data_IF_687732455917
#
_entry.id   IF_687732455917
#
_cell.length_a   1.000
_cell.length_b   1.000
_cell.length_c   1.000
_cell.angle_alpha   90.00
_cell.angle_beta   90.00
_cell.angle_gamma   90.00
#
_symmetry.space_group_name_H-M   'P 1'
#
loop_
_entity.id
_entity.type
_entity.pdbx_description
1 polymer ?
#
# COMPACT_ATOMS: atom_id res chain seq x y z
N UNK A 1 -17.71 -26.78 11.53
CA UNK A 1 -17.20 -25.60 11.46
C UNK A 1 -16.27 -25.54 10.73
N UNK A 2 -16.25 -25.09 9.34
CA UNK A 2 -14.78 -24.98 8.93
C UNK A 2 -14.08 -23.60 9.64
N UNK A 3 -12.84 -24.16 9.75
CA UNK A 3 -12.13 -23.02 10.33
C UNK A 3 -12.22 -21.68 9.71
N UNK A 4 -12.38 -20.54 10.39
CA UNK A 4 -12.20 -19.34 9.29
C UNK A 4 -10.43 -19.15 9.24
N UNK A 5 -10.26 -19.08 7.85
CA UNK A 5 -8.61 -18.97 7.54
C UNK A 5 -7.93 -17.78 8.09
N UNK A 6 -6.94 -17.76 8.59
CA UNK A 6 -6.21 -16.47 9.36
C UNK A 6 -6.10 -15.03 7.91
N UNK A 7 -6.28 -14.13 8.61
CA UNK A 7 -6.53 -12.73 7.56
C UNK A 7 -7.86 -12.56 6.97
N UNK A 8 -8.69 -13.78 7.22
CA UNK A 8 -9.57 -13.64 6.50
C UNK A 8 -10.82 -11.86 6.90
N UNK A 9 -10.21 -11.57 7.83
CA UNK A 9 -11.37 -10.16 8.92
C UNK A 9 -10.05 -9.23 9.11
N UNK A 10 -9.35 -9.29 8.10
CA UNK A 10 -8.23 -8.00 8.38
C UNK A 10 -8.86 -6.82 8.76
N UNK A 11 -8.06 -6.01 9.76
CA UNK A 11 -8.70 -4.85 10.33
C UNK A 11 -8.74 -3.75 8.92
N UNK A 12 -8.66 -3.53 7.93
CA UNK A 12 -8.42 -2.32 6.61
C UNK A 12 -9.23 -3.26 5.65
N UNK A 13 -9.86 -4.70 5.85
CA UNK A 13 -10.34 -5.61 4.79
C UNK A 13 -9.02 -6.24 4.13
N UNK A 14 -9.14 -6.93 2.80
CA UNK A 14 -8.29 -7.83 2.12
C UNK A 14 -7.48 -7.09 1.14
N UNK A 15 -8.29 -5.66 0.68
CA UNK A 15 -7.72 -5.21 -0.75
C UNK A 15 -7.78 -3.80 -0.05
N UNK A 16 -6.50 -3.37 0.08
CA UNK A 16 -6.15 -1.85 -0.09
C UNK A 16 -5.36 -1.46 -1.07
N UNK A 17 -5.46 0.01 -1.97
CA UNK A 17 -4.72 0.80 -2.80
C UNK A 17 -4.00 1.65 -2.46
N UNK A 18 -2.73 1.73 -2.26
CA UNK A 18 -1.35 2.30 -2.20
C UNK A 18 -1.57 3.74 -3.44
N UNK A 19 -2.79 4.85 -2.99
CA UNK A 19 -3.50 5.40 -3.72
C UNK A 19 -1.95 6.89 -4.58
N UNK A 20 -1.75 6.40 -5.57
CA UNK A 20 -1.40 7.47 -6.55
C UNK A 20 -1.83 9.19 -6.24
N UNK A 21 -1.13 10.20 -5.99
CA UNK A 21 -1.67 11.32 -5.94
C UNK A 21 -1.63 11.96 -7.28
N UNK A 22 -2.77 13.13 -7.52
CA UNK A 22 -2.95 13.56 -8.88
C UNK A 22 -2.20 14.79 -8.61
N UNK A 23 -1.52 15.27 -9.60
CA UNK A 23 -0.82 15.99 -9.62
C UNK A 23 -1.33 17.25 -11.27
N UNK A 24 -1.58 18.49 -10.75
CA UNK A 24 -1.38 19.61 -12.39
C UNK A 24 -0.22 19.37 -12.58
N UNK A 25 -0.04 20.16 -14.04
CA UNK A 25 1.11 20.58 -14.63
C UNK A 25 2.17 21.07 -13.92
N UNK A 26 1.81 22.09 -12.88
CA UNK A 26 3.14 22.82 -12.36
C UNK A 26 3.33 21.68 -11.39
N UNK A 27 2.93 20.84 -11.01
CA UNK A 27 3.39 19.65 -10.10
C UNK A 27 2.30 19.90 -8.69
N UNK A 28 1.74 21.11 -8.48
CA UNK A 28 0.75 21.32 -7.32
C UNK A 28 -0.26 19.84 -6.91
N UNK A 29 -0.51 19.62 -5.60
CA UNK A 29 -1.86 18.54 -5.84
C UNK A 29 -3.20 19.21 -6.16
N UNK A 30 -3.58 18.20 -6.92
CA UNK A 30 -5.08 18.34 -7.46
C UNK A 30 -5.96 17.85 -6.53
N UNK A 31 -6.19 18.52 -5.58
CA UNK A 31 -7.40 17.71 -4.48
C UNK A 31 -8.41 17.34 -4.78
N UNK A 32 -8.89 18.03 -5.93
CA UNK A 32 -10.18 17.56 -6.23
C UNK A 32 -10.39 16.70 -6.92
N UNK A 33 -9.23 15.96 -8.11
CA UNK A 33 -8.81 15.16 -8.54
C UNK A 33 -8.37 13.63 -8.05
N UNK A 34 -8.24 14.36 -6.80
CA UNK A 34 -7.25 13.44 -5.56
C UNK A 34 -8.94 12.51 -5.17
N UNK A 35 -9.67 13.45 -4.44
CA UNK A 35 -11.11 13.11 -4.38
C UNK A 35 -12.08 12.21 -4.90
N UNK A 36 -11.79 12.64 -6.19
CA UNK A 36 -12.48 11.86 -7.25
C UNK A 36 -11.95 10.57 -7.55
N UNK A 37 -10.51 10.50 -7.59
CA UNK A 37 -9.71 9.40 -8.05
C UNK A 37 -10.22 8.16 -6.37
N UNK A 38 -10.31 8.70 -4.91
CA UNK A 38 -10.36 8.01 -3.93
C UNK A 38 -12.03 7.42 -3.86
N UNK A 39 -12.83 8.05 -4.58
CA UNK A 39 -14.41 7.76 -4.39
C UNK A 39 -14.36 6.64 -5.70
N UNK A 40 -13.85 6.73 -6.84
CA UNK A 40 -13.62 5.70 -8.22
C UNK A 40 -13.16 4.60 -7.49
N UNK A 41 -11.88 4.43 -6.64
CA UNK A 41 -11.32 3.60 -5.97
C UNK A 41 -12.06 2.51 -5.22
N UNK A 42 -12.82 3.39 -4.14
CA UNK A 42 -13.65 2.52 -3.50
C UNK A 42 -15.30 1.98 -3.99
N UNK A 43 -15.77 3.17 -4.67
CA UNK A 43 -16.08 1.93 -5.50
C UNK A 43 -15.97 0.89 -6.86
N UNK A 44 -15.14 0.62 -6.84
CA UNK A 44 -14.42 -0.49 -7.53
C UNK A 44 -14.47 -1.52 -6.96
N UNK A 45 -14.28 -1.37 -5.47
CA UNK A 45 -14.77 -2.75 -4.22
C UNK A 45 -13.13 -2.91 -3.30
N UNK A 46 -12.45 -1.52 -3.65
CA UNK A 46 -11.39 -1.71 -2.52
C UNK A 46 -12.18 -1.37 -0.73
N UNK A 47 -11.78 -1.72 0.27
CA UNK A 47 -11.87 -1.96 1.30
C UNK A 47 -11.21 -0.75 1.86
N UNK A 48 -10.38 -0.18 1.66
CA UNK A 48 -9.56 1.16 1.93
C UNK A 48 -8.45 2.06 1.36
N UNK A 49 -7.99 3.11 1.64
CA UNK A 49 -7.02 3.53 0.70
C UNK A 49 -5.52 3.94 1.29
N UNK A 50 -4.81 3.79 1.12
CA UNK A 50 -3.29 4.00 1.98
C UNK A 50 -3.03 5.55 1.58
N UNK A 51 -3.06 6.36 1.72
CA UNK A 51 -2.43 7.78 1.03
C UNK A 51 -1.31 8.39 1.65
N UNK A 52 -0.39 9.29 0.94
CA UNK A 52 1.24 9.58 1.26
C UNK A 52 1.81 8.84 1.38
N UNK A 53 1.26 7.07 0.63
CA UNK A 53 2.76 5.91 0.13
C UNK A 53 3.65 6.00 -0.86
N UNK A 54 3.90 5.19 -1.14
CA UNK A 54 5.43 5.55 -2.00
C UNK A 54 4.65 5.71 -3.27
N UNK A 55 3.44 5.30 -3.68
CA UNK A 55 2.95 5.44 -5.05
C UNK A 55 1.96 6.48 -4.76
N UNK A 56 1.97 7.40 -3.61
CA UNK A 56 1.47 8.56 -3.47
C UNK A 56 2.57 9.83 -3.18
N UNK A 57 3.71 9.41 -3.88
CA UNK A 57 5.27 10.00 -3.94
C UNK A 57 5.48 11.26 -2.51
N UNK A 58 5.31 10.21 -1.74
CA UNK A 58 5.19 10.49 -0.36
C UNK A 58 6.78 11.57 -0.23
N UNK A 59 8.10 11.04 -0.56
CA UNK A 59 9.30 11.21 -0.52
C UNK A 59 9.57 12.87 -1.07
N UNK A 60 8.63 13.35 -2.20
CA UNK A 60 8.88 14.61 -2.91
C UNK A 60 7.17 15.17 -2.27
N UNK A 61 6.46 15.59 -1.37
CA UNK A 61 5.54 15.80 -0.63
C UNK A 61 5.65 16.54 0.61
N UNK A 62 5.58 17.29 0.82
CA UNK A 62 5.67 18.01 2.09
C UNK A 62 4.34 18.23 2.80
N UNK A 63 4.84 18.25 4.54
CA UNK A 63 4.31 17.67 5.68
C UNK A 63 2.96 18.58 5.37
N UNK A 64 2.92 19.46 4.98
CA UNK A 64 1.40 20.24 4.78
C UNK A 64 0.68 19.81 3.98
N UNK A 65 0.93 19.32 2.35
CA UNK A 65 0.65 18.74 1.37
C UNK A 65 0.15 17.76 1.70
N UNK A 66 0.45 16.45 2.73
CA UNK A 66 0.20 15.75 2.95
C UNK A 66 -0.82 15.69 4.07
N UNK A 67 -0.93 16.64 5.03
CA UNK A 67 -2.09 16.75 5.92
C UNK A 67 -3.12 17.40 5.07
N UNK A 68 -3.51 17.96 4.13
CA UNK A 68 -3.89 18.65 3.53
C UNK A 68 -4.88 17.59 2.63
N UNK A 69 -3.81 16.60 1.85
CA UNK A 69 -4.35 15.81 1.27
C UNK A 69 -4.96 14.59 2.10
N UNK A 70 -4.95 14.30 3.45
CA UNK A 70 -5.31 13.34 4.72
C UNK A 70 -7.22 14.21 4.37
N UNK A 71 -7.15 15.10 4.55
CA UNK A 71 -8.66 16.14 5.07
C UNK A 71 -9.28 15.91 3.67
N UNK A 72 -8.92 16.67 2.50
CA UNK A 72 -9.24 15.89 1.43
C UNK A 72 -10.17 14.52 0.77
N UNK A 73 -9.10 13.58 1.33
CA UNK A 73 -9.34 12.41 0.92
C UNK A 73 -10.76 12.11 1.97
N UNK A 74 -10.56 12.03 3.40
CA UNK A 74 -11.67 12.05 4.50
C UNK A 74 -12.53 12.21 4.04
N UNK A 75 -12.71 13.90 3.63
CA UNK A 75 -14.25 14.21 3.32
C UNK A 75 -14.80 13.70 2.29
N UNK A 76 -13.66 12.90 1.44
CA UNK A 76 -14.75 12.22 -0.02
C UNK A 76 -15.00 10.71 0.40
N UNK A 77 -14.23 10.06 1.35
CA UNK A 77 -14.67 8.67 1.80
C UNK A 77 -15.12 8.22 2.91
N UNK A 78 -14.70 9.36 3.85
CA UNK A 78 -14.80 8.91 5.35
C UNK A 78 -13.30 8.53 6.05
N UNK A 79 -12.98 8.74 7.36
CA UNK A 79 -12.24 8.90 8.18
C UNK A 79 -11.70 7.15 8.12
N UNK A 80 -12.28 6.57 8.88
CA UNK A 80 -12.27 4.82 8.73
C UNK A 80 -12.27 4.36 7.30
N UNK A 81 -12.07 4.78 6.17
CA UNK A 81 -11.51 4.60 5.00
C UNK A 81 -9.88 4.76 4.57
N UNK A 82 -9.57 5.59 5.33
CA UNK A 82 -7.92 6.13 5.15
C UNK A 82 -7.27 5.71 6.08
N UNK A 83 -6.32 5.22 5.22
CA UNK A 83 -4.19 4.61 6.44
C UNK A 83 -3.95 6.00 5.67
N UNK A 84 -3.05 6.48 6.22
CA UNK A 84 -2.26 7.78 6.22
C UNK A 84 -0.70 7.02 6.13
N UNK A 85 0.29 7.09 5.12
CA UNK A 85 1.57 7.18 5.11
C UNK A 85 2.34 8.24 5.58
N UNK A 86 3.05 7.48 6.89
CA UNK A 86 3.91 8.42 7.84
C UNK A 86 5.14 7.38 7.86
N UNK A 87 6.03 7.78 7.58
CA UNK A 87 7.21 7.19 7.48
C UNK A 87 8.58 7.47 6.99
N UNK A 88 9.60 7.36 7.40
CA UNK A 88 11.07 8.40 6.86
C UNK A 88 11.96 7.20 7.58
N UNK A 89 13.05 8.29 7.49
CA UNK A 89 14.45 7.88 8.71
C UNK A 89 15.01 8.80 8.88
N UNK A 90 14.12 9.51 9.92
CA UNK A 90 14.16 10.42 11.19
C UNK A 90 13.17 10.20 11.72
N UNK A 91 13.35 9.53 13.02
CA UNK A 91 12.36 9.39 14.36
C UNK A 91 11.64 9.84 14.64
N UNK A 92 12.18 11.25 15.16
CA UNK A 92 11.52 12.61 15.82
C UNK A 92 10.59 13.40 14.38
N UNK A 93 11.20 13.44 13.13
CA UNK A 93 9.79 14.37 12.20
C UNK A 93 9.01 13.00 12.32
N UNK A 94 8.69 11.98 11.76
CA UNK A 94 8.30 10.82 11.32
C UNK A 94 7.28 10.49 12.80
N UNK A 95 7.46 10.68 14.22
CA UNK A 95 6.66 11.09 15.22
C UNK A 95 5.44 12.10 15.15
N UNK A 96 5.83 13.20 14.47
CA UNK A 96 5.31 14.62 14.27
C UNK A 96 4.03 13.98 13.62
N UNK A 97 4.53 13.78 12.33
CA UNK A 97 3.53 13.36 11.31
C UNK A 97 2.78 12.24 11.59
N UNK A 98 3.14 11.55 12.12
CA UNK A 98 2.08 10.49 12.54
C UNK A 98 1.23 10.79 13.64
N UNK A 99 1.75 11.57 14.62
CA UNK A 99 0.86 12.28 15.59
C UNK A 99 -0.36 13.11 14.81
N UNK A 100 0.39 14.07 13.68
CA UNK A 100 -0.62 14.94 13.38
C UNK A 100 -1.87 14.57 12.03
N UNK A 101 -1.66 13.17 11.90
CA UNK A 101 -1.58 12.38 10.66
C UNK A 101 -3.10 11.75 11.82
N UNK A 102 -2.57 11.14 12.60
CA UNK A 102 -3.94 10.38 13.29
C UNK A 102 -4.86 11.39 14.29
N UNK A 103 -4.20 12.69 14.22
CA UNK A 103 -5.29 13.73 14.67
C UNK A 103 -6.42 14.17 14.16
N UNK A 104 -5.99 13.98 12.21
CA UNK A 104 -6.93 13.79 11.30
C UNK A 104 -8.32 13.47 11.60
N UNK A 105 -8.05 12.44 12.17
CA UNK A 105 -8.94 10.90 12.64
C UNK A 105 -9.15 9.51 11.82
N UNK A 106 -7.59 9.70 10.80
CA UNK A 106 -7.51 8.13 9.77
C UNK A 106 -7.45 7.05 10.49
N UNK A 107 -8.14 6.08 9.64
CA UNK A 107 -8.18 4.33 10.77
C UNK A 107 -6.62 3.85 11.08
N UNK A 108 -5.54 4.44 10.59
CA UNK A 108 -4.27 4.03 10.82
C UNK A 108 -3.25 4.53 10.44
N UNK A 109 -1.72 4.03 10.33
CA UNK A 109 -0.44 4.60 10.09
C UNK A 109 -0.50 3.39 9.17
N UNK A 110 0.56 3.73 7.93
CA UNK A 110 1.73 2.84 7.25
C UNK A 110 2.77 3.53 7.51
N UNK A 111 3.56 2.60 8.32
CA UNK A 111 5.13 3.40 8.82
C UNK A 111 6.16 2.61 7.90
N UNK A 112 6.95 3.08 6.41
CA UNK A 112 8.05 2.52 5.80
C UNK A 112 9.08 2.16 7.06
N UNK A 113 10.27 1.23 7.15
CA UNK A 113 11.49 0.96 7.37
C UNK A 113 12.37 2.03 6.62
N UNK A 114 12.93 2.79 7.77
CA UNK A 114 13.77 3.71 7.60
C UNK A 114 15.27 3.13 6.34
N UNK A 115 14.72 4.26 5.04
CA UNK A 115 16.14 3.95 4.57
C UNK A 115 17.37 4.84 4.68
N UNK A 116 18.03 4.44 3.53
CA UNK A 116 19.52 5.33 3.31
C UNK A 116 20.42 5.28 4.79
N UNK A 117 20.06 5.51 5.96
CA UNK A 117 20.75 5.19 7.15
C UNK A 117 21.05 3.46 7.95
N UNK A 118 20.71 3.02 7.51
CA UNK A 118 20.77 1.82 7.51
C UNK A 118 20.58 1.30 9.06
N UNK A 119 19.52 1.50 9.94
CA UNK A 119 19.60 1.04 11.08
C UNK A 119 20.27 -0.64 11.43
N UNK A 120 20.35 -0.48 12.76
CA UNK A 120 20.31 -2.13 13.39
C UNK A 120 19.17 -2.42 13.42
N UNK A 121 18.70 -4.01 13.90
CA UNK A 121 17.27 -4.38 14.10
C UNK A 121 16.91 -3.46 15.49
N UNK A 122 17.81 -3.00 16.54
CA UNK A 122 17.48 -2.35 17.51
C UNK A 122 17.03 -1.13 17.31
N UNK A 123 17.65 -0.83 16.56
CA UNK A 123 17.15 0.49 15.59
C UNK A 123 15.99 0.77 15.29
N UNK A 124 15.87 -0.11 14.65
CA UNK A 124 14.41 -0.47 13.45
C UNK A 124 13.17 -0.56 14.89
N UNK A 125 13.09 -1.44 15.57
CA UNK A 125 12.54 -1.97 16.76
C UNK A 125 12.19 -0.03 17.81
N UNK A 126 13.37 0.61 18.21
CA UNK A 126 13.26 2.15 18.82
C UNK A 126 12.75 2.94 18.01
N UNK A 127 12.67 2.58 17.09
CA UNK A 127 11.96 3.84 15.38
C UNK A 127 10.63 3.14 15.28
N UNK A 128 9.98 2.19 15.64
CA UNK A 128 8.54 2.13 15.08
C UNK A 128 8.38 1.68 16.94
N UNK A 129 8.39 1.47 17.70
CA UNK A 129 7.69 1.98 19.03
C UNK A 129 7.48 3.18 19.21
N UNK A 130 8.62 4.23 18.78
CA UNK A 130 8.71 5.49 19.40
C UNK A 130 7.44 6.02 18.19
N UNK A 131 7.33 5.54 16.89
CA UNK A 131 6.28 6.35 15.97
C UNK A 131 4.89 5.84 16.84
N UNK A 132 4.70 4.01 17.20
CA UNK A 132 3.47 3.50 17.61
C UNK A 132 2.96 4.89 18.68
N UNK A 133 3.90 4.94 19.54
CA UNK A 133 3.40 5.70 20.94
C UNK A 133 3.28 6.96 20.49
N UNK A 134 3.39 7.89 19.26
CA UNK A 134 3.08 8.82 19.38
C UNK A 134 1.55 8.86 18.24
N UNK A 135 1.52 8.15 17.58
CA UNK A 135 0.24 7.96 16.79
C UNK A 135 -0.54 7.75 17.72
N UNK A 136 -0.29 6.86 18.73
CA UNK A 136 -1.82 6.24 19.57
C UNK A 136 -2.69 5.50 18.93
N UNK A 137 -2.78 5.24 17.58
CA UNK A 137 -3.86 4.25 16.77
C UNK A 137 -3.05 3.71 15.89
N UNK A 138 -3.73 2.26 15.17
CA UNK A 138 -3.34 1.46 14.89
C UNK A 138 -2.34 2.25 13.79
N UNK A 139 -1.08 1.35 14.12
CA UNK A 139 0.31 1.25 12.74
C UNK A 139 0.21 -0.16 11.97
N UNK A 140 0.47 -0.31 10.89
CA UNK A 140 1.27 -0.60 9.74
C UNK A 140 2.78 -0.69 9.96
N UNK A 141 3.62 -1.99 10.08
CA UNK A 141 5.07 -1.29 9.67
C UNK A 141 4.74 -1.65 7.86
N UNK A 142 6.04 -0.99 7.13
CA UNK A 142 6.39 -1.59 6.07
C UNK A 142 7.74 -1.70 5.67
N UNK A 143 7.85 -2.98 5.11
CA UNK A 143 8.81 -3.71 5.33
C UNK A 143 8.94 -3.67 3.26
N UNK A 144 9.89 -2.73 2.75
CA UNK A 144 10.57 -3.15 1.36
C UNK A 144 11.76 -3.23 1.17
N UNK A 145 12.39 -3.72 1.16
CA UNK A 145 14.29 -3.79 1.15
C UNK A 145 14.73 -3.43 0.23
N UNK A 146 13.99 -3.73 -0.96
CA UNK A 146 14.64 -3.17 -2.19
C UNK A 146 14.53 -2.32 -2.68
N UNK A 147 13.62 -1.38 -1.90
CA UNK A 147 13.89 0.59 -2.12
C UNK A 147 14.96 1.30 -0.75
N UNK A 148 14.27 0.00 0.30
CA UNK A 148 14.86 1.18 1.84
C UNK A 148 16.34 0.53 2.45
N UNK A 149 17.18 -0.80 1.65
CA UNK A 149 18.13 -1.35 1.60
C UNK A 149 17.92 -1.87 3.30
N UNK A 150 16.83 -1.75 3.79
CA UNK A 150 16.45 -1.91 5.89
C UNK A 150 15.88 -3.06 5.28
N UNK A 151 16.13 -4.19 5.64
CA UNK A 151 15.08 -5.31 6.21
C UNK A 151 14.84 -5.00 7.98
N UNK A 152 13.44 -5.25 7.88
CA UNK A 152 12.38 -5.58 9.57
C UNK A 152 12.54 -7.41 9.53
N UNK A 153 14.01 -8.02 10.19
CA UNK A 153 13.67 -9.24 10.13
C UNK A 153 12.78 -9.48 10.56
N UNK A 154 12.52 -11.29 10.85
CA UNK A 154 11.22 -11.76 11.32
C UNK A 154 11.48 -11.81 12.92
N UNK A 155 12.61 -11.84 13.32
CA UNK A 155 12.40 -11.85 15.39
C UNK A 155 12.03 -10.16 15.64
N UNK A 156 12.41 -8.71 14.71
CA UNK A 156 12.11 -7.53 15.19
C UNK A 156 10.88 -7.60 15.09
N UNK A 157 10.05 -7.88 13.92
CA UNK A 157 8.83 -7.84 13.74
C UNK A 157 8.08 -8.38 14.25
N UNK A 158 8.20 -9.72 15.20
CA UNK A 158 7.38 -10.49 16.47
C UNK A 158 8.25 -9.90 18.09
N UNK A 159 8.85 -9.17 18.09
CA UNK A 159 9.24 -8.81 18.88
C UNK A 159 8.42 -7.18 19.25
N UNK A 160 8.33 -6.11 18.01
CA UNK A 160 7.17 -5.43 17.69
C UNK A 160 5.64 -5.79 17.96
N UNK A 161 5.13 -7.12 17.30
CA UNK A 161 4.15 -7.60 17.49
C UNK A 161 3.67 -7.99 18.93
N UNK A 162 4.57 -7.86 19.93
CA UNK A 162 4.32 -8.60 21.17
C UNK A 162 4.72 -7.10 22.03
N UNK A 163 5.25 -6.25 21.81
CA UNK A 163 4.92 -5.22 22.28
C UNK A 163 4.88 -3.95 22.79
N UNK A 164 4.04 -3.93 21.39
CA UNK A 164 3.30 -2.84 20.72
C UNK A 164 1.97 -3.29 20.32
N UNK A 165 0.75 -3.11 21.16
CA UNK A 165 -0.23 -3.67 21.36
C UNK A 165 -1.22 -2.77 19.60
N UNK A 166 -0.76 -1.57 19.43
CA UNK A 166 -1.27 -0.60 18.56
C UNK A 166 -0.21 -1.16 17.19
N UNK A 167 0.25 -1.25 17.14
CA UNK A 167 1.52 -2.26 15.56
C UNK A 167 0.57 -3.48 15.11
N UNK A 168 -0.50 -3.30 14.60
CA UNK A 168 -1.38 -4.45 14.71
C UNK A 168 -1.45 -5.64 13.15
N UNK A 169 0.17 -4.96 12.25
CA UNK A 169 0.36 -5.48 11.21
C UNK A 169 1.39 -5.22 10.33
N UNK A 170 1.92 -6.28 9.42
CA UNK A 170 2.94 -5.17 8.26
C UNK A 170 2.39 -5.59 6.70
N UNK A 171 2.77 -4.52 6.04
CA UNK A 171 2.87 -4.36 4.71
C UNK A 171 4.49 -5.13 4.07
N UNK A 172 4.24 -6.52 3.80
CA UNK A 172 5.86 -6.92 3.66
C UNK A 172 5.89 -7.30 2.01
N UNK A 173 7.16 -6.19 1.47
CA UNK A 173 7.45 -6.20 0.43
C UNK A 173 8.51 -6.22 -0.22
N UNK A 174 9.30 -7.54 0.37
CA UNK A 174 10.55 -8.27 0.57
C UNK A 174 10.44 -9.41 -0.68
N UNK A 175 9.61 -10.29 -0.83
CA UNK A 175 9.83 -10.70 -2.04
C UNK A 175 10.17 -12.19 -1.76
N UNK A 176 9.78 -12.48 -0.09
CA UNK A 176 10.99 -13.43 0.59
C UNK A 176 9.37 -14.47 1.09
N UNK A 177 9.02 -15.08 0.47
CA UNK A 177 7.98 -15.97 1.41
C UNK A 177 8.19 -16.78 2.52
N UNK A 178 9.46 -17.33 2.92
CA UNK A 178 9.83 -17.82 4.14
C UNK A 178 9.89 -16.81 5.07
N UNK A 179 10.29 -15.70 4.48
CA UNK A 179 10.03 -14.35 5.89
C UNK A 179 8.44 -14.07 6.15
N UNK A 180 7.87 -14.35 4.86
CA UNK A 180 6.55 -13.83 5.33
C UNK A 180 5.62 -15.36 6.33
N UNK A 181 6.04 -16.25 5.70
CA UNK A 181 5.66 -17.80 6.62
C UNK A 181 6.62 -17.80 7.75
N UNK A 182 7.39 -17.33 8.47
CA UNK A 182 8.13 -17.00 9.49
C UNK A 182 7.16 -16.25 10.23
N UNK A 183 6.92 -14.69 9.57
CA UNK A 183 6.50 -13.50 10.65
C UNK A 183 4.72 -14.34 10.96
N UNK A 184 3.84 -15.05 9.87
CA UNK A 184 3.15 -15.15 9.79
C UNK A 184 2.66 -16.40 11.01
N UNK A 185 3.58 -16.96 11.13
CA UNK A 185 3.99 -18.57 12.13
C UNK A 185 4.33 -17.59 13.88
N UNK A 186 4.81 -16.52 13.87
CA UNK A 186 5.43 -16.11 14.98
C UNK A 186 4.87 -14.78 15.54
N UNK A 187 3.98 -14.69 14.64
CA UNK A 187 2.93 -13.26 15.49
C UNK A 187 1.62 -13.73 15.35
N UNK A 188 0.73 -13.27 16.88
CA UNK A 188 -0.61 -13.20 16.98
C UNK A 188 -1.69 -13.74 15.67
N UNK A 189 -2.68 -14.06 15.86
CA UNK A 189 -3.66 -14.26 14.28
C UNK A 189 -4.04 -13.12 14.19
N UNK A 190 -4.47 -11.81 15.20
CA UNK A 190 -4.87 -10.79 15.09
C UNK A 190 -3.66 -9.77 14.33
N UNK A 191 -2.60 -10.09 14.05
CA UNK A 191 -1.63 -9.20 13.42
C UNK A 191 -1.31 -9.73 12.21
N UNK A 192 -1.77 -8.51 11.50
CA UNK A 192 -2.54 -8.25 9.77
C UNK A 192 -1.22 -8.41 9.08
N UNK A 193 -0.75 -9.49 8.43
CA UNK A 193 0.57 -9.41 7.03
C UNK A 193 0.00 -9.18 6.05
N UNK A 194 0.09 -7.76 5.16
CA UNK A 194 -0.57 -7.67 3.72
C UNK A 194 0.90 -8.02 3.41
N UNK A 195 0.49 -8.41 1.64
CA UNK A 195 1.45 -8.35 0.69
C UNK A 195 1.60 -6.36 0.25
N UNK A 196 3.11 -6.54 -0.18
CA UNK A 196 3.26 -5.17 -0.65
C UNK A 196 3.53 -5.34 -1.86
N UNK A 197 3.37 -7.10 -2.63
CA UNK A 197 3.75 -6.92 -4.35
C UNK A 197 2.78 -7.48 -4.99
N UNK A 198 2.16 -6.71 -5.95
CA UNK A 198 0.49 -7.30 -6.62
C UNK A 198 1.27 -9.15 -7.02
N UNK A 199 2.72 -8.99 -7.83
CA UNK A 199 3.09 -10.45 -7.99
C UNK A 199 2.93 -11.48 -6.87
N UNK A 200 2.91 -11.18 -5.77
CA UNK A 200 3.44 -12.43 -4.88
C UNK A 200 1.90 -12.29 -3.96
N UNK A 201 0.61 -11.83 -4.67
CA UNK A 201 -0.31 -12.10 -3.90
C UNK A 201 -0.98 -13.77 -3.73
N UNK A 202 -1.35 -14.28 -4.49
CA UNK A 202 -1.73 -15.45 -3.93
C UNK A 202 -0.77 -16.14 -3.43
N UNK A 203 0.73 -16.51 -3.86
CA UNK A 203 1.29 -17.30 -2.62
C UNK A 203 1.32 -16.69 -0.92
N UNK A 204 1.43 -15.46 -1.25
CA UNK A 204 1.23 -14.55 -0.06
C UNK A 204 0.03 -14.93 0.75
N UNK A 205 -1.50 -15.16 0.23
CA UNK A 205 -2.02 -15.61 0.98
C UNK A 205 -2.36 -17.22 1.48
N UNK A 206 -1.37 -17.76 0.62
CA UNK A 206 -0.90 -19.19 0.65
C UNK A 206 -0.62 -19.57 2.16
N UNK A 207 0.74 -19.07 2.73
CA UNK A 207 1.59 -19.04 3.73
C UNK A 207 0.26 -18.37 4.69
N UNK A 208 -0.42 -17.63 4.68
CA UNK A 208 -1.39 -17.06 5.67
C UNK A 208 -1.50 -15.46 5.64
N UNK A 209 -1.21 -14.97 4.91
CA UNK A 209 -1.38 -13.30 4.77
C UNK A 209 -2.65 -12.78 4.77
N UNK A 210 -2.82 -11.50 4.73
CA UNK A 210 -4.56 -11.44 5.39
C UNK A 210 -4.98 -10.60 3.84
N UNK A 211 -4.30 -10.18 3.17
CA UNK A 211 -4.49 -9.22 1.63
C UNK A 211 -3.29 -8.74 0.86
N UNK A 212 -3.96 -7.37 0.63
CA UNK A 212 -2.79 -6.75 0.05
C UNK A 212 -3.31 -5.22 -0.15
N UNK A 213 -1.58 -4.44 -0.44
CA UNK A 213 -1.87 -3.47 -0.43
C UNK A 213 -1.03 -2.89 -1.66
N UNK A 214 -2.56 -2.79 -2.60
CA UNK A 214 -1.91 -2.93 -4.09
C UNK A 214 -1.61 -1.70 -4.61
N UNK A 215 -0.74 -1.83 -5.67
CA UNK A 215 -0.77 -0.68 -7.17
C UNK A 215 -1.55 -0.96 -8.08
N UNK A 216 -1.62 -2.34 -8.45
CA UNK A 216 -2.33 -2.21 -10.10
C UNK A 216 -3.90 -2.64 -9.92
N UNK A 217 -4.24 -2.01 -8.37
CA UNK A 217 -5.59 -1.81 -8.09
C UNK A 217 -5.94 -0.63 -8.76
N UNK A 218 -5.71 0.25 -8.99
CA UNK A 218 -5.47 1.13 -9.89
C UNK A 218 -6.70 0.96 -11.32
N UNK A 219 -6.32 0.44 -11.70
CA UNK A 219 -5.93 -0.37 -12.88
C UNK A 219 -7.36 -1.71 -12.97
N UNK A 220 -7.14 -2.23 -11.87
CA UNK A 220 -7.21 -3.65 -11.61
C UNK A 220 -8.23 -4.38 -10.29
N UNK A 221 -8.70 -3.39 -10.02
CA UNK A 221 -9.61 -3.94 -8.86
C UNK A 221 -10.27 -4.87 -8.47
N UNK A 222 -11.57 -5.26 -9.48
CA UNK A 222 -12.38 -6.51 -9.78
C UNK A 222 -11.27 -7.19 -9.42
N UNK A 223 -10.29 -7.36 -10.10
CA UNK A 223 -9.31 -8.84 -10.52
C UNK A 223 -8.71 -8.79 -9.10
N UNK A 224 -8.41 -8.15 -8.60
CA UNK A 224 -7.23 -8.22 -7.15
C UNK A 224 -8.75 -8.01 -6.18
N UNK A 225 -9.51 -7.60 -5.97
CA UNK A 225 -10.67 -8.43 -5.20
C UNK A 225 -11.37 -9.98 -5.23
N UNK A 226 -11.19 -10.09 -6.17
CA UNK A 226 -11.74 -11.22 -6.87
C UNK A 226 -11.05 -12.67 -6.21
N UNK A 227 -9.07 -12.17 -6.32
CA UNK A 227 -8.79 -12.82 -5.91
C UNK A 227 -8.48 -13.50 -4.46
N UNK A 228 -8.87 -11.95 -3.43
CA UNK A 228 -8.84 -12.10 -1.93
C UNK A 228 -10.54 -13.00 -1.76
N UNK A 229 -11.24 -12.50 -2.49
CA UNK A 229 -12.71 -13.02 -2.11
C UNK A 229 -12.88 -14.98 -2.23
N UNK A 230 -12.22 -14.84 -3.44
CA UNK A 230 -12.17 -16.10 -3.75
C UNK A 230 -11.43 -17.51 -2.81
N UNK A 231 -10.27 -16.77 -2.27
CA UNK A 231 -9.31 -17.18 -1.57
C UNK A 231 -9.96 -17.54 -0.28
N UNK A 232 -10.35 -16.61 0.44
CA UNK A 232 -11.35 -16.59 1.60
C UNK A 232 -12.18 -17.50 2.10
N UNK A 233 -13.04 -17.55 0.53
CA UNK A 233 -14.17 -18.59 0.45
C UNK A 233 -14.14 -19.78 0.47
N UNK A 234 -12.30 -20.29 0.45
CA UNK A 234 -12.07 -21.66 0.08
C UNK A 234 -11.94 -22.24 -1.55
N UNK A 235 -12.10 -21.45 -2.55
CA UNK A 235 -12.00 -21.70 -3.59
C UNK A 235 -10.80 -21.21 -4.16
N UNK A 236 -10.09 -22.26 -4.39
CA UNK A 236 -8.14 -21.85 -4.09
C UNK A 236 -7.85 -22.00 -6.07
N UNK A 237 -8.88 -22.65 -6.40
CA UNK A 237 -8.62 -22.77 -7.89
C UNK A 237 -9.07 -21.54 -8.67
N UNK A 238 -10.40 -20.91 -8.17
CA UNK A 238 -10.97 -19.70 -8.87
C UNK A 238 -9.98 -18.61 -8.11
N UNK A 239 -9.52 -18.19 -7.19
CA UNK A 239 -8.32 -18.02 -6.92
C UNK A 239 -7.16 -17.45 -7.57
N UNK A 240 -6.69 -18.62 -7.61
CA UNK A 240 -5.44 -19.16 -8.94
C UNK A 240 -5.68 -18.35 -10.14
N UNK A 241 -7.19 -18.98 -10.85
CA UNK A 241 -7.51 -18.16 -11.81
C UNK A 241 -7.39 -16.22 -12.24
N UNK A 242 -7.84 -16.21 -11.10
CA UNK A 242 -7.92 -14.50 -11.12
C UNK A 242 -6.86 -13.93 -10.94
N UNK A 243 -5.96 -14.63 -9.87
CA UNK A 243 -4.37 -14.38 -9.58
C UNK A 243 -3.90 -14.27 -11.18
N UNK A 244 -3.60 -15.06 -11.93
CA UNK A 244 -2.85 -14.99 -12.63
C UNK A 244 -3.51 -14.15 -14.39
N UNK A 245 -4.29 -13.89 -14.52
CA UNK A 245 -4.75 -12.93 -15.01
C UNK A 245 -4.38 -11.57 -14.68
N UNK A 246 -4.34 -11.30 -13.42
CA UNK A 246 -3.83 -10.11 -13.46
C UNK A 246 -1.77 -9.83 -13.40
N UNK A 247 -1.25 -10.98 -13.75
CA UNK A 247 0.02 -10.84 -13.66
C UNK A 247 0.40 -9.98 -14.81
N UNK A 248 -0.16 -10.18 -16.22
CA UNK A 248 0.70 -9.18 -17.25
C UNK A 248 0.64 -7.78 -16.85
N UNK A 249 -0.57 -7.18 -16.40
CA UNK A 249 -1.15 -5.76 -15.51
C UNK A 249 0.14 -5.57 -14.67
N UNK A 250 0.54 -6.36 -13.79
CA UNK A 250 1.38 -6.59 -12.96
C UNK A 250 2.50 -6.22 -13.75
N UNK A 251 3.19 -6.70 -14.59
CA UNK A 251 4.74 -6.72 -15.14
C UNK A 251 4.21 -5.53 -15.69
N UNK A 252 3.24 -4.86 -16.39
CA UNK A 252 3.10 -3.31 -17.21
C UNK A 252 3.29 -2.47 -16.62
N UNK A 253 2.49 -2.53 -15.24
CA UNK A 253 2.50 -1.03 -14.54
C UNK A 253 4.17 -1.16 -13.02
N UNK A 254 4.82 -1.71 -13.41
CA UNK A 254 6.16 -2.35 -12.81
C UNK A 254 7.33 -1.92 -14.11
N UNK A 255 7.13 -2.08 -15.12
CA UNK A 255 8.21 -2.07 -16.13
C UNK A 255 8.79 -0.85 -16.09
N UNK A 256 8.42 0.18 -15.37
CA UNK A 256 9.39 1.34 -15.29
C UNK A 256 8.81 1.98 -13.80
N UNK A 257 9.87 2.76 -13.32
CA UNK A 257 9.88 3.00 -11.98
C UNK A 257 8.30 3.68 -11.37
N UNK A 258 7.65 3.03 -10.85
CA UNK A 258 6.16 3.14 -10.19
C UNK A 258 6.48 4.78 -9.36
N UNK A 259 5.04 5.59 -9.46
CA UNK A 259 4.06 5.58 -10.13
C UNK A 259 4.00 6.09 -11.54
N UNK A 260 5.18 6.54 -12.08
CA UNK A 260 4.82 7.11 -13.54
C UNK A 260 3.92 6.02 -14.14
N UNK A 261 3.88 4.52 -14.57
CA UNK A 261 3.19 3.61 -15.09
C UNK A 261 1.58 3.94 -14.74
N UNK A 262 1.27 3.75 -13.66
CA UNK A 262 0.07 3.60 -13.07
C UNK A 262 -0.84 5.02 -13.41
N UNK A 263 0.06 6.45 -13.14
CA UNK A 263 -0.09 7.59 -13.14
C UNK A 263 -0.66 7.47 -15.08
N UNK A 264 0.19 7.26 -16.03
CA UNK A 264 -0.21 7.40 -17.19
C UNK A 264 -1.06 6.15 -17.36
N UNK A 265 -1.35 5.24 -16.89
CA UNK A 265 -2.69 4.21 -16.73
C UNK A 265 -3.82 4.44 -16.60
N UNK A 266 -4.02 5.65 -15.12
CA UNK A 266 -5.33 6.46 -15.00
C UNK A 266 -5.57 7.54 -15.60
N UNK A 267 -4.47 8.00 -16.33
CA UNK A 267 -4.76 9.17 -17.82
C UNK A 267 -5.50 8.41 -18.78
N UNK A 268 -4.72 7.38 -19.21
CA UNK A 268 -5.37 6.60 -20.56
C UNK A 268 -7.27 6.21 -19.99
N UNK A 269 -7.30 5.87 -18.74
CA UNK A 269 -8.56 5.38 -18.00
C UNK A 269 -9.72 7.03 -18.31
N UNK A 270 -9.18 8.26 -18.53
CA UNK A 270 -9.68 9.44 -17.96
C UNK A 270 -10.07 9.60 -16.68
N UNK A 271 -9.09 9.60 -15.89
CA UNK A 271 -9.17 9.19 -14.59
C UNK A 271 -8.10 10.46 -13.94
N UNK A 272 -8.18 11.07 -13.03
CA UNK A 272 -7.23 12.27 -12.31
C UNK A 272 -5.57 11.35 -12.06
N UNK A 273 -4.39 11.93 -13.02
CA UNK A 273 -3.54 11.24 -12.40
C UNK A 273 -2.57 12.34 -12.11
N UNK A 274 -2.10 13.37 -13.44
CA UNK A 274 -1.41 14.10 -13.97
C UNK A 274 -0.12 13.55 -13.94
N UNK A 275 0.71 14.47 -14.04
CA UNK A 275 2.99 14.20 -14.10
C UNK A 275 3.34 13.53 -12.51
N UNK A 276 4.05 13.16 -12.80
CA UNK A 276 4.85 12.56 -11.79
C UNK A 276 5.97 14.29 -11.11
N UNK A 277 6.27 14.09 -10.02
CA UNK A 277 7.28 15.41 -9.63
C UNK A 277 9.29 14.37 -9.69
N UNK A 278 9.59 15.45 -10.07
CA UNK A 278 11.40 15.07 -9.98
C UNK A 278 11.83 14.18 -8.51
N UNK A 279 12.27 13.16 -8.35
CA UNK A 279 13.25 13.02 -9.80
C UNK A 279 12.72 11.70 -10.38
N UNK A 280 11.42 11.75 -10.33
CA UNK A 280 10.94 10.88 -11.41
C UNK A 280 10.06 11.44 -12.33
N UNK A 281 10.18 10.94 -13.44
CA UNK A 281 9.96 11.17 -14.77
C UNK A 281 8.43 10.29 -15.25
N UNK A 282 7.57 11.04 -16.63
CA UNK A 282 6.88 10.21 -16.92
C UNK A 282 7.31 9.33 -17.96
N UNK A 283 6.34 8.80 -18.10
CA UNK A 283 6.98 7.81 -19.84
C UNK A 283 7.23 8.11 -21.03
N UNK A 284 8.02 8.02 -21.61
CA UNK A 284 8.12 8.43 -22.96
C UNK A 284 7.23 8.32 -24.16
N UNK A 285 7.40 8.63 -25.22
CA UNK A 285 6.39 8.02 -26.32
C UNK A 285 6.19 6.49 -26.47
N UNK A 286 6.95 6.21 -26.41
CA UNK A 286 7.00 5.08 -26.98
C UNK A 286 6.70 3.70 -25.59
N UNK A 287 7.15 4.19 -24.27
CA UNK A 287 6.54 3.26 -23.04
C UNK A 287 4.93 4.01 -22.95
N UNK A 288 4.16 4.91 -23.40
CA UNK A 288 2.75 5.05 -23.23
C UNK A 288 2.49 4.53 -24.35
N UNK A 289 2.77 4.37 -25.79
CA UNK A 289 2.48 3.89 -26.38
C UNK A 289 2.11 2.02 -26.09
N UNK A 290 2.94 1.61 -25.80
CA UNK A 290 3.36 -0.03 -25.43
C UNK A 290 2.47 -0.54 -24.20
N UNK A 291 1.63 0.72 -23.04
CA UNK A 291 1.37 0.75 -21.87
C UNK A 291 0.01 0.82 -23.18
N UNK A 292 -0.61 1.56 -23.76
CA UNK A 292 -1.77 1.85 -24.39
C UNK A 292 -2.52 0.74 -25.19
N UNK A 293 -1.61 -0.04 -26.09
CA UNK A 293 -1.71 -1.09 -26.92
C UNK A 293 -2.05 -2.37 -25.64
N UNK A 294 -1.19 -2.53 -24.63
CA UNK A 294 -1.48 -3.54 -23.82
C UNK A 294 -3.07 -3.39 -23.04
N UNK A 295 -3.16 -2.11 -22.26
CA UNK A 295 -4.34 -1.82 -21.81
C UNK A 295 -5.96 -2.26 -22.90
N UNK A 296 -5.32 -1.47 -24.47
CA UNK A 296 -6.42 -1.87 -25.19
C UNK A 296 -6.69 -3.53 -25.36
N UNK A 297 -5.31 -4.47 -25.13
CA UNK A 297 -5.50 -5.67 -25.91
C UNK A 297 -6.26 -6.39 -24.95
N UNK A 298 -6.34 -6.02 -23.72
CA UNK A 298 -6.85 -6.45 -21.89
C UNK A 298 -8.41 -5.82 -21.89
N UNK A 299 -8.73 -5.14 -22.72
CA UNK A 299 -10.21 -4.59 -22.61
C UNK A 299 -9.97 -3.43 -21.42
N UNK A 300 -8.76 -2.82 -20.96
CA UNK A 300 -9.30 -2.07 -19.85
C UNK A 300 -9.62 -0.55 -20.33
N UNK A 301 -9.24 -0.40 -21.56
CA UNK A 301 -9.56 1.05 -22.27
C UNK A 301 -10.24 0.23 -23.57
#
# INVERSE_FOLDING_TARGET
>A
MSATLRGANARFGNLLTAMATPLYPDGSIDFAGAQTLAKWLMAGGNDALVINGTTGESPTTSDDEKLDLLDAIIEAIGADKVVAGAGGNDTRHICKLAAASAAKGVAGILSVAPYYNKPCQEGIYRHFRAIADAAAIPVLLYNVPGRTIANIDTATTERIALDQENVIGTKEASGNMMQVADIVSRTPDTFDVYSGDDGTLLPHLAVGGCGIISVISHVATPQMKAVCTKWFAGDAAGAREAFLLTLGITRMIFAQPSPAPTKAALSLLGKPAGPVRLPLVDLNQSQLEALAAFMTERGLI
#
